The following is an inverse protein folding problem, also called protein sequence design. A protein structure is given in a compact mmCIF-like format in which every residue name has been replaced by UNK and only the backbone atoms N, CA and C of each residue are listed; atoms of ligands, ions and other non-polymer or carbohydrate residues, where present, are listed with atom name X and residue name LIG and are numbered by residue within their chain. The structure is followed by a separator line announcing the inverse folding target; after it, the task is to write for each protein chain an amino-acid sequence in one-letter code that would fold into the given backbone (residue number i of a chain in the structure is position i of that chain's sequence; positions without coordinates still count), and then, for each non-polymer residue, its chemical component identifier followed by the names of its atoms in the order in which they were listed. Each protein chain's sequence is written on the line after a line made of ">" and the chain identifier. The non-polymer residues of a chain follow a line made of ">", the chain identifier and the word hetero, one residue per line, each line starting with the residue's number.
data_IF_132115328453
#
_entry.id   IF_132115328453
#
_cell.length_a   1.000
_cell.length_b   1.000
_cell.length_c   1.000
_cell.angle_alpha   90.00
_cell.angle_beta   90.00
_cell.angle_gamma   90.00
#
_symmetry.space_group_name_H-M   'P 1'
#
loop_
_entity.id
_entity.type
_entity.pdbx_description
1 polymer ?
#
# COMPACT_ATOMS: atom_id res chain seq x y z
N UNK A 1 -27.42 23.08 15.91
CA UNK A 1 -26.14 22.10 15.32
C UNK A 1 -24.90 23.28 14.69
N UNK A 2 -24.02 23.39 15.53
CA UNK A 2 -22.85 24.10 15.48
C UNK A 2 -22.11 23.84 13.87
N UNK A 3 -21.61 24.61 13.69
CA UNK A 3 -20.84 24.08 12.05
C UNK A 3 -19.73 23.18 12.27
N UNK A 4 -19.04 23.40 13.24
CA UNK A 4 -18.10 22.45 13.86
C UNK A 4 -18.25 21.20 14.10
N UNK A 5 -19.43 20.34 14.85
CA UNK A 5 -19.92 19.83 14.99
C UNK A 5 -20.16 18.63 13.29
N UNK A 6 -20.57 19.23 12.45
CA UNK A 6 -20.74 18.90 11.39
C UNK A 6 -19.14 18.63 10.27
N UNK A 7 -18.29 19.13 11.08
CA UNK A 7 -17.05 19.20 10.31
C UNK A 7 -16.39 17.91 10.95
N UNK A 8 -16.50 17.38 12.02
CA UNK A 8 -16.18 16.09 13.05
C UNK A 8 -16.68 15.43 12.73
N UNK A 9 -17.94 15.07 12.15
CA UNK A 9 -18.88 14.39 12.25
C UNK A 9 -18.09 13.81 10.63
N UNK A 10 -18.22 14.73 9.20
CA UNK A 10 -17.46 14.23 8.34
C UNK A 10 -16.28 13.62 8.48
N UNK A 11 -15.40 14.06 9.66
CA UNK A 11 -14.17 13.29 9.89
C UNK A 11 -14.31 12.10 10.19
N UNK A 12 -15.07 11.82 11.13
CA UNK A 12 -15.15 10.18 11.81
C UNK A 12 -15.78 9.58 10.15
N UNK A 13 -16.49 10.15 9.77
CA UNK A 13 -17.32 9.25 8.70
C UNK A 13 -16.15 8.84 7.42
N UNK A 14 -15.06 10.24 6.98
CA UNK A 14 -14.34 9.62 6.32
C UNK A 14 -12.72 8.83 6.75
N UNK A 15 -12.77 8.92 8.10
CA UNK A 15 -12.23 7.92 8.48
C UNK A 15 -12.42 6.02 8.67
N UNK A 16 -13.81 6.34 9.09
CA UNK A 16 -14.68 4.79 8.61
C UNK A 16 -14.51 4.53 7.46
N UNK A 17 -14.59 5.43 6.15
CA UNK A 17 -14.56 5.20 4.87
C UNK A 17 -13.20 4.40 4.80
N UNK A 18 -12.24 5.25 5.42
CA UNK A 18 -10.70 4.88 5.10
C UNK A 18 -10.29 3.87 6.17
N UNK A 19 -10.55 3.16 6.65
CA UNK A 19 -10.85 1.91 7.45
C UNK A 19 -11.12 0.89 6.59
N UNK A 20 -12.18 1.51 6.32
CA UNK A 20 -12.98 -0.50 4.84
C UNK A 20 -12.24 -0.47 3.92
N UNK A 21 -11.72 0.93 3.41
CA UNK A 21 -10.97 0.69 1.65
C UNK A 21 -9.31 0.15 2.19
N UNK A 22 -9.13 0.33 3.58
CA UNK A 22 -7.41 0.09 3.98
C UNK A 22 -7.89 -1.72 4.09
N UNK A 23 -9.34 -2.33 4.81
CA UNK A 23 -9.27 -3.77 5.10
C UNK A 23 -9.88 -4.54 3.88
N UNK A 24 -10.62 -3.47 2.85
CA UNK A 24 -10.38 -4.12 1.27
C UNK A 24 -9.25 -4.33 0.67
N UNK A 25 -8.60 -3.72 0.91
CA UNK A 25 -6.94 -3.32 -0.01
C UNK A 25 -6.05 -4.49 0.64
N UNK A 26 -6.28 -4.69 1.81
CA UNK A 26 -6.05 -6.24 2.76
C UNK A 26 -6.31 -7.57 2.01
N UNK A 27 -7.55 -7.59 1.77
CA UNK A 27 -8.07 -8.67 1.11
C UNK A 27 -8.07 -8.70 -0.75
N UNK A 28 -7.75 -7.56 -1.00
CA UNK A 28 -7.23 -7.34 -2.51
C UNK A 28 -5.67 -7.86 -2.74
N UNK A 29 -5.13 -7.44 -1.83
CA UNK A 29 -3.35 -8.33 -1.88
C UNK A 29 -3.39 -9.68 -1.41
N UNK A 30 -4.43 -10.28 -0.86
CA UNK A 30 -4.61 -11.77 -0.39
C UNK A 30 -5.16 -12.75 -1.76
N UNK A 31 -6.41 -11.94 -2.17
CA UNK A 31 -6.49 -12.59 -4.03
C UNK A 31 -5.35 -12.09 -5.31
N UNK A 32 -4.80 -11.29 -4.90
CA UNK A 32 -3.99 -10.77 -5.71
C UNK A 32 -3.98 -10.11 -7.02
N UNK A 33 -5.67 -9.18 -7.02
CA UNK A 33 -6.39 -8.30 -7.63
C UNK A 33 -5.91 -7.40 -8.04
N UNK A 34 -4.71 -6.78 -9.34
CA UNK A 34 -4.53 -5.95 -9.56
C UNK A 34 -5.21 -4.65 -9.55
N UNK A 35 -6.33 -5.19 -10.53
CA UNK A 35 -7.38 -4.27 -10.70
C UNK A 35 -8.28 -3.21 -9.71
N UNK A 36 -8.69 -4.22 -8.48
CA UNK A 36 -9.16 -4.20 -7.48
C UNK A 36 -8.28 -3.18 -6.64
N UNK A 37 -6.62 -3.05 -6.28
CA UNK A 37 -5.95 -2.71 -5.20
C UNK A 37 -5.59 -1.38 -6.41
N UNK A 38 -5.59 -1.28 -7.87
CA UNK A 38 -5.55 -0.01 -7.96
C UNK A 38 -6.80 1.01 -7.57
N UNK A 39 -7.98 0.55 -8.21
CA UNK A 39 -9.30 0.99 -7.85
C UNK A 39 -8.79 1.63 -6.04
N UNK A 40 -8.73 0.77 -5.10
CA UNK A 40 -8.35 1.11 -3.88
C UNK A 40 -7.53 1.81 -3.23
N UNK A 41 -6.45 2.08 -4.03
CA UNK A 41 -5.82 2.85 -3.72
C UNK A 41 -5.49 4.41 -3.86
N UNK A 42 -6.62 4.16 -5.26
CA UNK A 42 -7.23 5.88 -5.93
C UNK A 42 -8.11 6.40 -4.78
N UNK A 43 -8.96 5.27 -4.20
CA UNK A 43 -10.32 6.06 -3.15
C UNK A 43 -9.60 6.20 -2.18
N UNK A 44 -8.27 5.47 -1.55
CA UNK A 44 -7.38 5.80 -0.53
C UNK A 44 -6.88 7.53 -0.49
N UNK A 45 -6.10 7.54 -1.67
CA UNK A 45 -5.34 8.65 -1.97
C UNK A 45 -6.64 9.75 -1.87
N UNK A 46 -8.13 9.98 -2.45
CA UNK A 46 -8.72 10.96 -2.16
C UNK A 46 -9.17 10.96 -0.80
N UNK A 47 -9.54 10.25 -0.27
CA UNK A 47 -9.85 9.99 1.15
C UNK A 47 -9.15 10.82 2.15
N UNK A 48 -7.82 10.60 2.09
CA UNK A 48 -6.76 10.99 2.39
C UNK A 48 -6.46 12.84 2.37
N UNK A 49 -6.97 13.34 0.77
CA UNK A 49 -6.66 14.57 0.70
C UNK A 49 -8.12 15.22 1.33
N UNK A 50 -9.19 14.11 1.08
CA UNK A 50 -10.86 15.03 2.06
C UNK A 50 -10.51 15.27 3.18
N UNK A 51 -9.91 14.00 3.75
CA UNK A 51 -9.26 14.59 5.21
C UNK A 51 -8.44 15.38 5.88
N UNK A 52 -7.65 15.48 4.66
CA UNK A 52 -6.45 16.46 5.25
C UNK A 52 -7.01 17.93 4.97
N UNK A 53 -8.09 18.52 3.70
CA UNK A 53 -9.40 19.22 3.52
C UNK A 53 -9.52 19.81 4.97
N UNK A 54 -10.12 18.35 5.12
CA UNK A 54 -11.47 18.70 6.71
C UNK A 54 -10.52 19.31 7.12
N UNK A 55 -9.64 18.50 7.85
CA UNK A 55 -8.76 18.96 9.62
C UNK A 55 -8.13 20.40 9.14
N UNK A 56 -7.87 20.87 7.66
CA UNK A 56 -7.34 22.18 7.67
C UNK A 56 -8.40 23.03 7.94
N UNK A 57 -10.02 22.89 7.36
CA UNK A 57 -10.98 23.50 7.51
C UNK A 57 -11.50 23.60 9.26
N UNK A 58 -10.87 22.26 10.08
CA UNK A 58 -11.08 22.25 11.39
C UNK A 58 -10.00 23.21 12.15
N UNK A 59 -8.57 23.44 11.50
CA UNK A 59 -7.94 24.04 12.45
C UNK A 59 -7.63 25.64 12.14
N UNK A 60 -7.99 26.23 10.99
CA UNK A 60 -8.87 27.25 10.38
C UNK A 60 -9.94 27.88 11.11
N UNK A 61 -10.90 27.07 11.53
CA UNK A 61 -12.07 27.07 12.49
C UNK A 61 -11.79 28.71 13.64
N UNK A 62 -12.62 29.44 13.90
CA UNK A 62 -12.45 30.51 14.90
C UNK A 62 -13.22 29.81 16.25
N UNK A 63 -13.72 28.98 15.77
CA UNK A 63 -14.59 27.69 17.25
C UNK A 63 -13.77 26.58 17.40
N UNK A 64 -12.46 26.48 17.34
CA UNK A 64 -11.76 25.35 17.61
C UNK A 64 -11.36 25.37 19.22
N UNK A 65 -11.64 26.30 20.37
CA UNK A 65 -11.69 26.14 21.43
C UNK A 65 -12.99 25.59 21.57
N UNK A 66 -13.85 25.44 20.99
CA UNK A 66 -14.99 24.41 21.45
C UNK A 66 -14.66 23.07 21.52
N UNK A 67 -13.28 22.60 20.56
CA UNK A 67 -13.30 21.08 20.54
C UNK A 67 -12.23 21.24 22.25
N UNK A 68 -11.85 21.94 22.87
CA UNK A 68 -11.65 21.56 23.93
C UNK A 68 -12.29 22.06 24.99
N UNK A 69 -12.91 22.75 24.76
CA UNK A 69 -14.02 23.04 25.82
C UNK A 69 -15.11 22.56 26.69
N UNK A 70 -15.54 21.63 24.96
CA UNK A 70 -16.63 20.53 25.06
C UNK A 70 -16.06 19.32 25.47
N UNK A 71 -16.75 18.86 26.69
CA UNK A 71 -15.86 17.28 26.51
C UNK A 71 -16.86 15.87 25.44
N UNK A 72 -17.73 16.28 25.22
CA UNK A 72 -18.57 15.59 23.62
C UNK A 72 -17.74 15.67 22.39
N UNK A 73 -16.93 17.23 22.45
CA UNK A 73 -16.04 17.14 21.10
C UNK A 73 -14.60 16.74 21.09
N UNK A 74 -14.22 17.17 22.35
CA UNK A 74 -12.97 16.23 22.44
C UNK A 74 -13.27 14.73 23.06
N UNK A 75 -14.44 14.39 23.10
CA UNK A 75 -14.28 12.74 23.12
C UNK A 75 -14.07 12.07 21.91
N UNK A 76 -15.01 13.06 20.97
CA UNK A 76 -15.06 12.48 19.15
C UNK A 76 -13.51 12.67 18.57
N UNK A 77 -13.10 13.63 18.99
CA UNK A 77 -11.62 13.93 18.55
C UNK A 77 -10.47 12.91 18.92
N UNK A 78 -10.37 12.41 20.12
CA UNK A 78 -10.11 11.04 20.55
C UNK A 78 -10.79 9.85 19.88
N UNK A 79 -11.62 9.69 19.72
CA UNK A 79 -12.35 8.90 18.84
C UNK A 79 -11.38 8.79 17.64
N UNK A 80 -11.43 9.68 16.67
CA UNK A 80 -10.99 10.22 15.19
C UNK A 80 -9.66 9.44 15.41
N UNK A 81 -8.83 9.74 16.68
CA UNK A 81 -7.72 9.73 16.63
C UNK A 81 -6.90 8.30 16.90
N UNK A 82 -7.85 7.44 17.45
CA UNK A 82 -7.80 6.53 17.55
C UNK A 82 -8.04 5.63 16.28
N UNK A 83 -9.39 6.07 15.91
CA UNK A 83 -9.29 5.26 14.33
C UNK A 83 -8.01 5.42 13.41
N UNK A 84 -7.28 6.64 13.33
CA UNK A 84 -6.48 6.96 12.90
C UNK A 84 -5.17 6.40 12.68
N UNK A 85 -5.25 5.97 14.02
CA UNK A 85 -3.53 5.24 14.88
C UNK A 85 -3.69 3.68 13.99
N UNK A 86 -5.49 3.15 14.10
CA UNK A 86 -5.80 1.87 13.74
C UNK A 86 -5.47 1.79 12.23
N UNK A 87 -5.92 2.87 11.41
CA UNK A 87 -5.70 2.58 10.01
C UNK A 87 -4.38 3.09 9.67
N UNK A 88 -3.28 3.68 10.14
CA UNK A 88 -2.17 3.27 9.94
C UNK A 88 -1.47 2.28 10.47
N UNK A 89 -1.77 1.50 11.50
CA UNK A 89 -1.15 -0.12 11.88
C UNK A 89 -1.68 -0.78 11.22
N UNK A 90 -3.17 -0.77 10.31
CA UNK A 90 -3.70 -1.61 9.10
C UNK A 90 -2.50 -1.48 7.84
N UNK A 91 -2.00 -0.11 7.42
CA UNK A 91 -1.32 0.21 6.53
C UNK A 91 0.07 0.17 6.58
N UNK A 92 0.70 -0.21 7.72
CA UNK A 92 1.53 -0.73 7.78
C UNK A 92 1.68 -2.32 7.70
N UNK A 93 0.77 -2.86 7.77
CA UNK A 93 0.63 -4.40 7.68
C UNK A 93 0.42 -4.66 6.33
N UNK A 94 -0.61 -4.03 5.48
CA UNK A 94 -0.79 -4.20 4.06
C UNK A 94 1.15 -3.66 3.49
N UNK A 95 1.36 -2.74 3.56
CA UNK A 95 2.49 -2.45 3.16
C UNK A 95 3.54 -4.10 3.05
N UNK A 96 3.89 -4.68 4.63
CA UNK A 96 4.38 -5.83 4.52
C UNK A 96 3.85 -6.81 4.16
N UNK A 97 2.99 -6.89 4.16
CA UNK A 97 2.11 -8.14 2.75
C UNK A 97 2.40 -7.66 1.46
N UNK A 98 2.45 -6.43 1.24
CA UNK A 98 3.03 -5.78 -0.59
C UNK A 98 4.50 -6.50 -0.59
N UNK A 99 5.63 -5.93 0.23
CA UNK A 99 7.17 -6.66 0.35
C UNK A 99 6.89 -8.12 0.03
N UNK A 100 6.24 -8.70 0.80
CA UNK A 100 6.03 -10.32 1.16
C UNK A 100 5.73 -10.98 -0.58
N UNK A 101 4.75 -10.65 -0.45
CA UNK A 101 4.32 -10.82 -2.08
C UNK A 101 5.27 -10.14 -3.63
N UNK A 102 5.66 -9.29 -3.38
CA UNK A 102 7.26 -8.52 -4.16
C UNK A 102 8.02 -9.71 -4.23
N UNK A 103 8.34 -9.75 -2.96
CA UNK A 103 9.88 -10.89 -2.60
C UNK A 103 9.80 -12.42 -3.11
N UNK A 104 7.87 -12.99 -3.01
CA UNK A 104 7.70 -14.38 -3.37
C UNK A 104 7.81 -14.30 -4.84
N UNK A 105 7.59 -13.39 -5.79
CA UNK A 105 6.97 -13.36 -7.49
C UNK A 105 8.81 -13.36 -7.55
N UNK A 106 9.49 -12.67 -6.77
CA UNK A 106 11.00 -12.60 -7.18
C UNK A 106 11.60 -13.89 -7.00
N UNK A 107 11.32 -14.38 -6.16
CA UNK A 107 11.77 -15.99 -5.93
C UNK A 107 11.26 -16.76 -6.97
N UNK A 108 9.60 -16.91 -7.35
CA UNK A 108 9.54 -17.38 -8.05
C UNK A 108 9.96 -17.05 -9.37
N UNK A 109 10.21 -16.14 -9.40
CA UNK A 109 11.16 -15.92 -11.12
C UNK A 109 12.64 -16.33 -11.42
N UNK A 110 13.02 -16.28 -10.15
CA UNK A 110 14.63 -16.38 -10.19
C UNK A 110 14.58 -18.42 -10.17
N UNK A 111 13.32 -19.52 -9.50
CA UNK A 111 13.20 -20.56 -9.66
C UNK A 111 12.89 -21.00 -11.15
N UNK A 112 12.01 -20.19 -12.23
CA UNK A 112 11.68 -20.18 -13.38
C UNK A 112 12.79 -20.29 -14.21
N UNK A 113 13.58 -19.64 -14.13
CA UNK A 113 14.68 -19.12 -14.53
C UNK A 113 16.07 -20.27 -14.53
N UNK A 114 16.06 -20.97 -13.40
CA UNK A 114 16.89 -21.97 -12.98
C UNK A 114 16.68 -23.08 -13.92
N UNK A 115 15.12 -23.30 -13.82
CA UNK A 115 14.25 -24.04 -14.62
C UNK A 115 14.94 -23.97 -16.02
N UNK A 116 14.69 -23.11 -16.54
CA UNK A 116 14.75 -22.90 -18.03
C UNK A 116 16.12 -23.49 -18.15
N UNK A 117 17.31 -22.73 -17.51
CA UNK A 117 18.56 -22.75 -17.78
C UNK A 117 18.50 -24.38 -17.46
N UNK A 118 18.24 -24.85 -16.37
CA UNK A 118 18.16 -26.65 -16.68
C UNK A 118 17.98 -27.19 -17.49
N UNK A 119 16.65 -26.53 -17.90
CA UNK A 119 16.39 -27.70 -19.42
C UNK A 119 17.25 -27.80 -20.24
N UNK A 120 17.57 -26.40 -20.35
CA UNK A 120 19.04 -26.06 -21.58
C UNK A 120 20.26 -26.90 -21.12
N UNK A 121 20.32 -27.67 -19.58
CA UNK A 121 21.33 -28.74 -19.44
C UNK A 121 20.58 -29.94 -19.51
N UNK A 122 20.06 -30.75 -20.45
CA UNK A 122 19.73 -31.89 -20.65
C UNK A 122 21.04 -32.15 -21.15
N UNK A 123 21.63 -32.61 -20.79
CA UNK A 123 22.73 -33.65 -20.83
C UNK A 123 22.80 -33.81 -22.51
N UNK A 124 23.10 -33.51 -23.49
CA UNK A 124 24.07 -34.02 -25.05
C UNK A 124 24.67 -34.99 -24.61
N UNK A 125 24.41 -36.27 -24.94
CA UNK A 125 25.22 -37.58 -24.68
C UNK A 125 26.94 -37.70 -25.31
N UNK A 126 27.41 -36.28 -25.66
CA UNK A 126 28.48 -36.09 -26.49
C UNK A 126 29.29 -34.75 -25.39
N UNK A 127 29.90 -35.10 -24.65
CA UNK A 127 30.80 -34.39 -23.53
C UNK A 127 31.78 -33.19 -24.19
N UNK A 128 30.77 -32.42 -24.63
CA UNK A 128 31.90 -30.82 -24.74
C UNK A 128 30.78 -29.73 -24.25
N UNK A 129 31.34 -29.58 -23.27
CA UNK A 129 30.96 -28.13 -22.44
C UNK A 129 31.76 -27.18 -23.40
N UNK A 130 30.37 -26.52 -24.42
CA UNK A 130 31.25 -25.25 -25.21
C UNK A 130 31.23 -24.15 -24.18
N UNK A 131 31.90 -23.63 -23.32
CA UNK A 131 31.66 -22.78 -22.54
C UNK A 131 33.00 -22.13 -23.12
N UNK A 132 33.28 -22.16 -24.01
CA UNK A 132 33.91 -20.46 -24.67
C UNK A 132 33.78 -19.84 -25.35
N UNK A 133 33.19 -18.72 -24.89
CA UNK A 133 33.24 -17.62 -26.02
C UNK A 133 34.28 -16.91 -26.57
N UNK A 134 34.90 -17.51 -28.04
CA UNK A 134 35.93 -17.06 -28.44
C UNK A 134 34.76 -15.50 -29.08
N UNK A 135 35.31 -14.78 -27.98
CA UNK A 135 35.49 -13.66 -28.15
C UNK A 135 36.09 -12.99 -29.16
N UNK A 136 35.70 -12.26 -30.81
CA UNK A 136 36.76 -12.03 -31.70
C UNK A 136 37.75 -11.35 -31.64
N UNK A 137 38.50 -12.08 -31.43
CA UNK A 137 40.35 -11.52 -31.39
C UNK A 137 40.84 -11.92 -33.03
N UNK A 138 40.12 -11.74 -34.21
CA UNK A 138 40.98 -11.85 -35.72
C UNK A 138 41.00 -9.94 -36.01
N UNK A 139 41.48 -9.24 -34.87
CA UNK A 139 41.85 -7.78 -35.58
C UNK A 139 43.62 -8.09 -35.50
N UNK A 140 44.12 -8.66 -36.43
CA UNK A 140 45.53 -8.26 -36.82
C UNK A 140 45.89 -8.45 -37.93
N UNK A 141 47.05 -7.60 -38.40
CA UNK A 141 47.21 -7.21 -39.71
C UNK A 141 46.57 -6.80 -40.81
#
# INVERSE_FOLDING_TARGET
>A
MSQITNIIELQHKLLEELKVTITQEKSALIEQSADLLLSLATAKAKLLDDLKANDVNLSTHPEKSLLISDSVLSAKVNSAKELLAECQQLNIENTSLIELNIASINRLSQALQVSRNASSLTYNGKGKTSTISTLGNNLKA
#
